data_IF_486772278336
#
_entry.id   IF_486772278336
#
_cell.length_a   1.000
_cell.length_b   1.000
_cell.length_c   1.000
_cell.angle_alpha   90.00
_cell.angle_beta   90.00
_cell.angle_gamma   90.00
#
_symmetry.space_group_name_H-M   'P 1'
#
loop_
_entity.id
_entity.type
_entity.pdbx_description
1 polymer ?
#
# COMPACT_ATOMS: atom_id res chain seq x y z
N UNK A 1 7.99 -40.87 0.74
CA UNK A 1 6.74 -39.77 0.42
C UNK A 1 7.71 -38.76 0.28
N UNK A 2 7.19 -37.59 0.13
CA UNK A 2 7.55 -36.84 0.00
C UNK A 2 7.14 -35.43 1.33
N UNK A 3 8.22 -34.99 2.00
CA UNK A 3 8.07 -34.21 3.09
C UNK A 3 7.07 -33.27 2.89
N UNK A 4 5.74 -33.44 3.57
CA UNK A 4 4.74 -31.80 3.12
C UNK A 4 5.70 -30.51 3.42
N UNK A 5 5.16 -30.20 2.49
CA UNK A 5 5.64 -28.46 2.15
C UNK A 5 4.88 -27.28 1.78
N UNK A 6 4.96 -26.43 2.12
CA UNK A 6 4.50 -24.94 1.99
C UNK A 6 4.32 -24.66 0.77
N UNK A 7 2.56 -24.70 0.11
CA UNK A 7 2.75 -23.73 -0.98
C UNK A 7 2.02 -22.61 -0.98
N UNK A 8 2.10 -21.98 -1.91
CA UNK A 8 1.96 -20.75 -2.11
C UNK A 8 0.24 -20.68 -2.80
N UNK A 9 -0.65 -19.65 -3.39
CA UNK A 9 -1.64 -19.52 -3.87
C UNK A 9 -1.81 -20.29 -5.17
N UNK A 10 -0.30 -19.79 -6.09
CA UNK A 10 -0.20 -20.29 -7.26
C UNK A 10 0.67 -21.53 -7.13
N UNK A 11 0.37 -22.31 -6.35
CA UNK A 11 1.01 -23.87 -6.43
C UNK A 11 2.35 -23.89 -6.26
N UNK A 12 3.16 -22.75 -6.00
CA UNK A 12 4.63 -22.79 -5.80
C UNK A 12 5.29 -23.47 -4.63
N UNK A 13 6.47 -24.09 -4.19
CA UNK A 13 6.95 -24.27 -3.01
C UNK A 13 7.26 -22.87 -1.98
N UNK A 14 6.80 -22.94 -0.89
CA UNK A 14 7.51 -21.91 0.02
C UNK A 14 8.57 -22.31 0.76
N UNK A 15 9.64 -21.63 0.99
CA UNK A 15 10.31 -21.73 1.74
C UNK A 15 10.65 -20.76 3.05
N UNK A 16 10.44 -21.26 4.31
CA UNK A 16 11.39 -20.10 5.45
C UNK A 16 12.30 -19.33 5.24
N UNK A 17 12.82 -18.37 5.03
CA UNK A 17 13.88 -17.66 5.18
C UNK A 17 14.70 -18.12 6.41
N UNK A 18 16.06 -18.02 6.04
CA UNK A 18 16.87 -18.24 7.13
C UNK A 18 18.02 -17.22 7.21
N UNK A 19 17.78 -15.68 6.37
CA UNK A 19 18.39 -14.50 6.71
C UNK A 19 18.39 -13.69 7.81
N UNK A 20 19.04 -13.17 8.21
CA UNK A 20 19.30 -12.34 9.51
C UNK A 20 19.12 -10.48 9.68
N UNK A 21 18.62 -10.36 10.30
CA UNK A 21 18.57 -8.26 9.96
C UNK A 21 19.85 -8.17 10.44
N UNK A 22 21.19 -8.54 10.98
CA UNK A 22 22.22 -8.33 11.18
C UNK A 22 23.14 -8.44 9.21
N UNK A 23 22.98 -9.22 9.19
CA UNK A 23 23.20 -9.37 7.05
C UNK A 23 22.55 -8.49 5.93
N UNK A 24 21.34 -8.16 6.52
CA UNK A 24 20.79 -6.81 5.86
C UNK A 24 20.96 -5.73 5.91
N UNK A 25 21.36 -5.33 7.31
CA UNK A 25 21.88 -3.98 7.53
C UNK A 25 23.63 -3.86 7.44
N UNK A 26 24.19 -5.37 7.28
CA UNK A 26 25.95 -4.83 6.85
C UNK A 26 25.44 -5.00 5.54
N UNK A 27 24.82 -5.28 4.45
CA UNK A 27 24.55 -5.50 3.21
C UNK A 27 24.52 -4.10 2.53
N UNK A 28 23.72 -3.08 3.43
CA UNK A 28 23.34 -1.86 3.01
C UNK A 28 24.54 -0.42 2.95
N UNK A 29 24.42 0.36 1.98
CA UNK A 29 25.90 1.10 2.12
C UNK A 29 25.40 2.38 3.45
N UNK A 30 26.45 2.62 4.12
CA UNK A 30 26.26 3.28 5.54
C UNK A 30 25.66 5.08 4.70
N UNK A 31 25.65 5.21 3.61
CA UNK A 31 25.54 6.44 3.20
C UNK A 31 23.45 6.87 3.04
N UNK A 32 22.84 5.41 3.10
CA UNK A 32 21.58 5.20 2.97
C UNK A 32 20.93 5.35 4.05
N UNK A 33 21.37 5.08 5.01
CA UNK A 33 20.75 5.70 6.10
C UNK A 33 20.70 6.81 7.25
N UNK A 34 21.11 7.92 6.38
CA UNK A 34 21.85 9.54 6.07
C UNK A 34 20.54 10.53 6.00
N UNK A 35 19.39 10.95 6.39
CA UNK A 35 18.29 11.63 6.17
C UNK A 35 19.21 12.88 6.08
N UNK A 36 19.06 13.48 4.66
CA UNK A 36 18.94 15.09 4.29
C UNK A 36 18.05 15.81 4.49
N UNK A 37 17.94 16.73 5.97
CA UNK A 37 16.93 17.68 6.08
C UNK A 37 16.07 18.65 5.15
N UNK A 38 17.47 18.92 4.07
CA UNK A 38 16.88 19.81 3.47
C UNK A 38 16.76 19.45 2.02
N UNK A 39 16.68 18.44 1.50
CA UNK A 39 16.58 17.77 0.53
C UNK A 39 14.97 17.36 0.88
N UNK A 40 15.00 16.50 2.04
CA UNK A 40 13.23 16.13 2.51
C UNK A 40 12.07 17.44 2.61
N UNK A 41 12.95 18.34 3.08
CA UNK A 41 12.44 19.63 2.93
C UNK A 41 11.54 20.18 1.54
N UNK A 42 12.77 19.89 0.67
CA UNK A 42 12.46 20.39 -0.53
C UNK A 42 11.34 19.61 -0.98
N UNK A 43 11.35 18.24 -1.31
CA UNK A 43 10.34 17.45 -1.28
C UNK A 43 8.57 17.75 -0.89
N UNK A 44 8.50 18.32 0.06
CA UNK A 44 7.63 19.18 1.25
C UNK A 44 7.56 20.11 0.22
N UNK A 45 8.34 21.16 -0.09
CA UNK A 45 8.35 22.49 -0.77
C UNK A 45 7.47 21.85 -2.17
N UNK A 46 8.12 21.18 -2.69
CA UNK A 46 7.71 20.79 -4.31
C UNK A 46 6.58 20.45 -4.09
N UNK A 47 5.87 19.57 -3.03
CA UNK A 47 4.60 18.79 -3.54
C UNK A 47 3.23 20.00 -3.14
N UNK A 48 3.92 20.78 -1.90
CA UNK A 48 2.96 22.15 -2.06
C UNK A 48 2.84 23.07 -3.25
N UNK A 49 3.64 23.45 -3.82
CA UNK A 49 3.84 23.87 -5.15
C UNK A 49 2.92 22.86 -5.90
N UNK A 50 3.37 21.90 -6.24
CA UNK A 50 2.52 21.38 -7.01
C UNK A 50 0.79 21.73 -6.64
N UNK A 51 0.49 21.52 -5.16
CA UNK A 51 -0.65 21.35 -5.04
C UNK A 51 -1.44 22.64 -5.34
N UNK A 52 -0.57 24.17 -5.08
CA UNK A 52 -1.10 25.33 -5.49
C UNK A 52 -1.05 25.39 -6.84
N UNK A 53 -0.28 25.11 -7.69
CA UNK A 53 -0.15 25.36 -9.19
C UNK A 53 -1.73 24.36 -9.80
N UNK A 54 -1.89 23.36 -8.95
CA UNK A 54 -2.81 23.11 -9.66
C UNK A 54 -4.11 23.50 -9.07
N UNK A 55 -4.11 23.91 -8.00
CA UNK A 55 -5.29 24.69 -7.87
C UNK A 55 -5.72 26.18 -8.23
N UNK A 56 -4.62 26.60 -8.39
CA UNK A 56 -4.59 27.93 -9.46
C UNK A 56 -4.97 27.68 -10.87
N UNK A 57 -4.61 26.76 -11.38
CA UNK A 57 -4.91 26.17 -12.69
C UNK A 57 -6.12 25.93 -13.32
N UNK A 58 -6.69 25.19 -12.30
CA UNK A 58 -8.20 24.81 -12.37
C UNK A 58 -8.91 26.01 -12.10
N UNK A 59 -8.91 26.71 -11.13
CA UNK A 59 -9.88 27.61 -10.69
C UNK A 59 -9.83 28.94 -11.85
N UNK A 60 -8.63 28.99 -12.40
CA UNK A 60 -8.69 29.85 -13.46
C UNK A 60 -8.94 29.53 -14.61
N UNK A 61 -8.55 28.33 -15.58
CA UNK A 61 -8.78 27.95 -16.55
C UNK A 61 -9.83 26.81 -16.89
N UNK A 62 -10.34 26.44 -15.67
CA UNK A 62 -11.57 25.03 -16.22
C UNK A 62 -12.82 25.87 -16.14
N UNK A 63 -13.04 26.99 -15.69
CA UNK A 63 -14.69 27.70 -15.53
C UNK A 63 -14.43 28.30 -17.28
N UNK A 64 -13.58 29.08 -17.50
CA UNK A 64 -13.69 29.59 -19.14
C UNK A 64 -13.73 28.55 -20.02
N UNK A 65 -14.19 27.17 -20.10
CA UNK A 65 -14.07 26.06 -21.31
C UNK A 65 -15.72 26.24 -21.45
N UNK A 66 -15.88 26.50 -22.52
CA UNK A 66 -17.73 26.58 -22.93
C UNK A 66 -18.57 25.50 -22.84
N UNK A 67 -17.38 24.12 -23.23
CA UNK A 67 -18.07 23.17 -23.29
C UNK A 67 -18.49 22.37 -22.52
N UNK A 68 -19.69 22.37 -21.83
CA UNK A 68 -20.38 21.51 -20.27
C UNK A 68 -19.12 20.29 -19.65
N UNK A 69 -19.52 19.24 -21.20
CA UNK A 69 -18.64 17.39 -20.96
C UNK A 69 -17.40 17.54 -20.60
N UNK A 70 -16.57 18.40 -21.49
CA UNK A 70 -15.54 19.13 -21.51
C UNK A 70 -14.49 19.96 -20.57
N UNK A 71 -15.51 20.67 -19.50
CA UNK A 71 -15.13 21.30 -18.29
C UNK A 71 -15.47 20.02 -17.21
N UNK A 72 -16.64 19.27 -17.15
CA UNK A 72 -16.64 18.10 -16.83
C UNK A 72 -15.58 17.51 -15.99
N UNK A 73 -14.47 16.92 -17.49
CA UNK A 73 -13.99 16.05 -17.84
C UNK A 73 -12.45 16.93 -17.11
N UNK A 74 -12.36 17.96 -17.32
CA UNK A 74 -11.38 18.85 -16.77
C UNK A 74 -11.43 19.08 -15.20
N UNK A 75 -12.33 18.75 -14.49
CA UNK A 75 -12.91 19.13 -12.98
C UNK A 75 -12.29 17.60 -12.67
N UNK A 76 -12.58 16.73 -13.30
CA UNK A 76 -12.68 15.26 -13.25
C UNK A 76 -10.83 14.58 -13.29
N UNK A 77 -10.27 15.33 -14.09
CA UNK A 77 -8.90 15.36 -14.63
C UNK A 77 -7.94 16.38 -12.84
N UNK A 78 -8.69 17.32 -12.73
CA UNK A 78 -7.92 17.71 -11.86
C UNK A 78 -8.04 17.17 -10.53
N UNK A 79 -9.16 16.88 -10.36
CA UNK A 79 -9.31 16.27 -8.77
C UNK A 79 -8.29 14.59 -8.78
N UNK A 80 -8.38 13.92 -9.48
CA UNK A 80 -7.40 12.45 -10.15
C UNK A 80 -6.03 13.26 -9.29
N UNK A 81 -5.41 14.06 -10.40
CA UNK A 81 -4.16 14.51 -10.25
C UNK A 81 -3.48 15.25 -8.76
N UNK A 82 -4.67 16.06 -8.19
CA UNK A 82 -4.65 16.69 -7.14
C UNK A 82 -4.42 15.44 -5.87
N UNK A 83 -5.42 14.69 -6.32
CA UNK A 83 -5.85 13.48 -4.98
C UNK A 83 -4.15 13.19 -5.19
N UNK A 84 -3.39 12.42 -6.54
CA UNK A 84 -1.98 12.29 -6.52
C UNK A 84 -1.22 13.01 -5.61
N UNK A 85 -1.30 14.47 -6.19
CA UNK A 85 -0.03 15.00 -4.82
C UNK A 85 -0.71 14.89 -3.38
N UNK A 86 -1.26 15.00 -2.89
CA UNK A 86 -2.00 15.19 -1.83
C UNK A 86 -1.62 13.74 -1.38
N UNK A 87 -2.04 12.51 -1.78
CA UNK A 87 -1.14 11.41 -1.22
C UNK A 87 0.22 10.95 -1.33
N UNK A 88 0.97 11.59 -2.25
CA UNK A 88 2.44 12.44 -1.88
C UNK A 88 2.73 13.12 -0.50
N UNK A 89 2.11 14.02 -0.37
CA UNK A 89 1.96 14.60 1.00
C UNK A 89 1.71 14.19 1.98
N UNK A 90 1.11 12.86 2.03
CA UNK A 90 1.04 11.61 3.04
C UNK A 90 1.59 11.16 3.50
N UNK A 91 2.55 10.68 2.48
CA UNK A 91 3.57 9.88 2.34
C UNK A 91 4.86 10.40 2.94
N UNK A 92 5.19 11.36 2.50
CA UNK A 92 6.12 12.46 3.33
C UNK A 92 6.03 12.68 4.72
N UNK A 93 4.59 12.38 5.29
CA UNK A 93 4.49 13.06 6.71
C UNK A 93 4.43 11.18 7.80
N UNK A 94 4.38 10.33 6.48
CA UNK A 94 4.37 8.78 6.74
C UNK A 94 5.98 8.95 7.21
N UNK A 95 6.67 9.29 6.32
CA UNK A 95 8.28 9.26 6.56
C UNK A 95 9.10 10.22 7.69
N UNK A 96 8.07 10.68 8.12
CA UNK A 96 7.98 11.80 9.47
C UNK A 96 7.75 10.82 10.13
N UNK A 97 6.89 9.91 10.10
CA UNK A 97 6.72 9.06 11.61
C UNK A 97 7.31 7.52 11.83
N UNK A 98 8.60 7.64 10.80
CA UNK A 98 9.48 6.69 10.58
C UNK A 98 10.84 7.08 11.18
N UNK A 99 10.85 8.64 11.57
CA UNK A 99 11.86 9.60 11.54
C UNK A 99 12.96 9.28 10.62
N UNK A 100 12.46 9.10 8.94
CA UNK A 100 13.24 9.13 7.95
C UNK A 100 13.36 10.61 7.17
N UNK A 101 12.18 11.13 7.46
CA UNK A 101 12.37 12.81 6.65
C UNK A 101 13.83 13.71 7.33
N UNK A 102 14.47 13.16 9.03
CA UNK A 102 15.10 14.38 9.22
C UNK A 102 15.84 13.38 10.40
N UNK A 103 17.02 13.51 10.48
CA UNK A 103 18.08 13.49 12.19
C UNK A 103 17.16 14.03 13.44
N UNK A 104 16.21 15.09 13.28
CA UNK A 104 15.25 16.52 14.34
C UNK A 104 14.18 15.22 14.30
N UNK A 105 13.90 14.49 15.22
CA UNK A 105 12.59 14.07 16.05
C UNK A 105 11.78 15.55 15.76
N UNK A 106 12.20 16.21 16.60
CA UNK A 106 10.56 17.48 16.69
C UNK A 106 10.30 17.31 15.12
N UNK A 107 11.40 18.21 14.28
CA UNK A 107 11.08 18.04 12.99
C UNK A 107 10.17 17.47 12.35
N UNK A 108 10.64 16.11 12.41
CA UNK A 108 9.85 15.35 11.80
C UNK A 108 8.24 14.91 12.45
N UNK A 109 8.23 15.27 13.63
CA UNK A 109 7.06 15.20 14.42
C UNK A 109 5.70 16.38 14.29
N UNK A 110 6.40 17.62 14.11
CA UNK A 110 6.24 19.10 13.46
C UNK A 110 5.44 18.96 12.10
N UNK A 111 6.15 18.85 11.00
CA UNK A 111 6.01 18.38 9.74
C UNK A 111 4.86 17.22 9.82
N UNK A 112 5.39 16.15 10.12
CA UNK A 112 4.54 14.83 10.24
C UNK A 112 2.62 15.70 10.57
N UNK A 113 2.78 15.88 11.64
CA UNK A 113 1.62 16.39 12.15
C UNK A 113 1.19 17.78 11.60
N UNK A 114 1.46 18.36 10.68
CA UNK A 114 0.61 19.77 10.03
C UNK A 114 0.63 18.71 8.44
N UNK A 115 1.07 17.97 7.96
CA UNK A 115 0.98 17.07 6.60
C UNK A 115 -0.46 16.41 6.86
N UNK A 116 -0.28 15.49 8.05
CA UNK A 116 -1.38 14.51 7.86
C UNK A 116 -2.48 15.30 8.51
N UNK A 117 -2.63 15.95 9.55
CA UNK A 117 -3.53 17.00 9.60
C UNK A 117 -4.30 18.01 8.65
N UNK A 118 -3.72 18.15 7.57
CA UNK A 118 -3.90 18.71 6.52
C UNK A 118 -4.81 17.50 6.12
N UNK A 119 -4.73 15.96 5.88
CA UNK A 119 -5.26 15.07 5.39
C UNK A 119 -6.64 14.20 6.01
N UNK A 120 -6.80 14.98 7.34
CA UNK A 120 -7.90 14.83 8.36
C UNK A 120 -7.04 13.06 9.20
N UNK A 121 -5.62 13.08 8.77
CA UNK A 121 -4.85 12.00 9.64
C UNK A 121 -4.48 12.03 10.56
N UNK A 122 -4.93 11.53 11.65
CA UNK A 122 -4.11 11.74 13.60
C UNK A 122 -2.70 11.56 13.32
N UNK A 123 -1.72 12.14 12.71
CA UNK A 123 -0.50 11.84 12.98
C UNK A 123 0.07 10.95 14.37
N UNK A 124 0.07 11.17 15.35
CA UNK A 124 0.94 10.72 16.48
C UNK A 124 0.00 9.21 16.91
N UNK A 125 -1.46 9.40 16.67
CA UNK A 125 -2.03 8.61 16.68
C UNK A 125 -1.69 6.98 16.02
N UNK A 126 -2.06 7.59 14.08
CA UNK A 126 -1.18 6.61 13.46
C UNK A 126 0.15 6.28 13.02
N UNK A 127 0.88 6.97 13.39
CA UNK A 127 2.76 6.80 13.89
C UNK A 127 2.74 5.49 14.49
N UNK A 128 2.30 6.09 15.68
CA UNK A 128 2.19 4.77 16.72
C UNK A 128 1.81 3.59 16.69
N UNK A 129 0.29 3.59 16.23
CA UNK A 129 0.05 2.07 15.16
C UNK A 129 0.62 1.36 14.33
N UNK A 130 1.06 2.45 12.99
CA UNK A 130 1.79 2.00 12.27
C UNK A 130 3.20 1.55 12.96
N UNK A 131 3.68 2.02 13.76
CA UNK A 131 5.37 1.82 13.96
C UNK A 131 5.01 0.39 15.08
N UNK A 132 3.91 -0.58 15.69
CA UNK A 132 3.65 -1.52 15.95
C UNK A 132 3.35 -2.40 14.93
N UNK A 133 2.45 -2.08 13.72
CA UNK A 133 2.55 -2.83 12.45
C UNK A 133 3.67 -3.16 12.19
N UNK A 134 4.73 -2.13 12.08
CA UNK A 134 6.30 -2.14 11.42
C UNK A 134 7.02 -3.55 12.43
N UNK A 135 6.59 -3.87 13.28
CA UNK A 135 6.92 -4.34 14.74
C UNK A 135 6.65 -5.97 14.93
N UNK A 136 5.24 -6.09 14.01
CA UNK A 136 4.73 -7.51 14.16
C UNK A 136 4.03 -7.77 12.67
N UNK A 137 4.64 -7.10 11.77
CA UNK A 137 3.91 -7.44 10.31
C UNK A 137 3.99 -8.85 9.76
N UNK A 138 2.98 -9.15 9.30
CA UNK A 138 2.82 -10.61 8.83
C UNK A 138 2.71 -11.46 10.16
N UNK A 139 2.42 -11.04 11.53
CA UNK A 139 1.75 -12.11 12.44
C UNK A 139 0.26 -12.17 13.00
N UNK A 140 -0.45 -13.02 12.25
CA UNK A 140 -1.63 -13.75 12.32
C UNK A 140 -2.45 -12.93 13.64
N UNK A 141 -1.47 -12.63 15.18
CA UNK A 141 -1.91 -12.49 16.59
C UNK A 141 -1.49 -10.95 16.64
N UNK A 142 -0.70 -10.65 16.35
CA UNK A 142 0.04 -8.90 16.90
C UNK A 142 0.11 -7.82 15.74
N UNK A 143 0.10 -8.52 14.45
CA UNK A 143 0.00 -7.18 13.60
C UNK A 143 -1.75 -6.27 13.85
N UNK A 144 -1.00 -5.12 13.46
CA UNK A 144 -1.70 -4.05 13.99
C UNK A 144 -3.07 -3.12 12.62
N UNK A 145 -2.52 -3.63 11.29
CA UNK A 145 -3.04 -3.50 10.62
C UNK A 145 -3.35 -4.06 9.25
N UNK A 146 -2.90 -5.38 8.93
CA UNK A 146 -2.97 -6.41 7.80
C UNK A 146 -3.33 -8.02 8.66
N UNK A 147 -3.91 -8.36 9.01
CA UNK A 147 -4.32 -9.40 9.87
C UNK A 147 -5.16 -10.18 8.86
N UNK A 148 -4.85 -11.23 8.06
CA UNK A 148 -5.90 -11.76 6.71
C UNK A 148 -6.77 -12.73 8.18
N UNK A 149 -7.56 -13.04 7.65
CA UNK A 149 -8.75 -14.58 8.57
C UNK A 149 -8.44 -15.81 8.39
N UNK A 150 -8.25 -16.30 9.28
CA UNK A 150 -8.75 -17.36 9.09
C UNK A 150 -9.57 -17.83 8.04
N UNK A 151 -10.10 -19.30 7.55
CA UNK A 151 -11.26 -19.62 6.85
C UNK A 151 -12.12 -19.92 7.60
N UNK A 152 -12.08 -19.95 8.71
CA UNK A 152 -13.19 -20.51 9.56
C UNK A 152 -13.79 -19.40 10.09
N UNK A 153 -12.83 -17.95 10.24
CA UNK A 153 -13.58 -17.03 10.26
C UNK A 153 -14.09 -16.26 9.30
N UNK A 154 -13.27 -16.07 8.18
CA UNK A 154 -14.30 -16.12 6.96
C UNK A 154 -15.29 -16.39 6.98
N UNK A 155 -15.58 -17.53 6.89
CA UNK A 155 -16.78 -17.94 6.38
C UNK A 155 -17.86 -17.70 7.91
N UNK A 156 -17.85 -17.23 8.89
CA UNK A 156 -18.52 -16.99 9.84
C UNK A 156 -18.48 -15.56 9.76
N UNK A 157 -18.06 -14.80 9.25
CA UNK A 157 -18.24 -13.42 8.90
C UNK A 157 -19.06 -13.50 7.62
N UNK A 158 -18.59 -13.77 6.49
CA UNK A 158 -19.61 -13.40 5.31
C UNK A 158 -20.89 -14.31 5.00
N UNK A 159 -20.86 -15.54 5.89
CA UNK A 159 -21.75 -16.59 5.43
C UNK A 159 -22.59 -16.74 6.42
N UNK A 160 -21.87 -16.33 7.97
CA UNK A 160 -22.88 -16.31 9.09
C UNK A 160 -22.14 -17.44 9.88
N UNK A 161 -22.52 -17.80 11.05
CA UNK A 161 -22.15 -18.88 12.62
C UNK A 161 -23.06 -20.04 12.11
N UNK A 162 -24.00 -20.07 11.10
CA UNK A 162 -24.75 -21.43 11.06
C UNK A 162 -24.79 -21.40 9.45
N UNK A 163 -23.73 -20.95 8.52
CA UNK A 163 -23.35 -21.41 7.52
C UNK A 163 -23.37 -23.46 6.95
N UNK A 164 -24.65 -23.33 5.97
CA UNK A 164 -24.64 -24.96 5.42
C UNK A 164 -23.76 -25.20 4.39
N UNK A 165 -23.12 -26.19 4.37
CA UNK A 165 -22.33 -26.78 3.06
C UNK A 165 -22.59 -26.27 2.15
N UNK A 166 -24.09 -26.31 1.84
CA UNK A 166 -24.49 -25.66 0.67
C UNK A 166 -24.81 -24.44 0.30
N UNK A 167 -24.25 -23.59 1.38
CA UNK A 167 -24.57 -22.20 1.12
C UNK A 167 -22.64 -21.55 0.61
N UNK A 168 -21.87 -23.00 1.49
CA UNK A 168 -20.48 -22.31 1.59
C UNK A 168 -20.36 -22.74 -0.72
N UNK A 169 -20.96 -24.05 -0.68
CA UNK A 169 -20.35 -24.40 -2.19
C UNK A 169 -21.10 -23.06 -3.13
N UNK A 170 -22.18 -22.46 -2.66
CA UNK A 170 -23.00 -21.78 -3.94
C UNK A 170 -22.13 -20.46 -3.29
N UNK A 171 -21.69 -19.93 -2.65
CA UNK A 171 -20.59 -19.14 -1.94
C UNK A 171 -19.25 -18.71 -3.04
N UNK A 172 -18.33 -20.67 -3.09
CA UNK A 172 -17.47 -20.59 -3.95
C UNK A 172 -18.10 -20.37 -5.20
N UNK A 173 -18.98 -20.61 -5.47
CA UNK A 173 -19.61 -20.52 -7.43
C UNK A 173 -19.94 -18.70 -7.66
N UNK A 174 -20.32 -18.12 -6.29
CA UNK A 174 -20.61 -17.04 -6.38
C UNK A 174 -19.79 -15.64 -6.55
N UNK A 175 -18.85 -15.98 -5.63
CA UNK A 175 -17.55 -15.24 -5.33
C UNK A 175 -17.01 -15.01 -6.30
N UNK A 176 -16.37 -15.38 -7.58
CA UNK A 176 -16.45 -14.89 -8.72
C UNK A 176 -17.05 -13.85 -9.57
N UNK A 177 -18.21 -13.72 -9.02
CA UNK A 177 -19.27 -12.79 -9.21
C UNK A 177 -18.48 -11.31 -10.09
N UNK A 178 -18.26 -10.65 -10.80
CA UNK A 178 -17.82 -9.71 -11.11
C UNK A 178 -18.46 -8.56 -10.45
N UNK A 179 -19.56 -8.35 -10.46
CA UNK A 179 -20.39 -7.66 -9.49
C UNK A 179 -19.90 -7.36 -8.35
N UNK A 180 -20.14 -8.59 -7.45
CA UNK A 180 -19.81 -8.70 -6.42
C UNK A 180 -18.48 -8.21 -5.67
N UNK A 181 -17.44 -9.03 -6.84
CA UNK A 181 -16.08 -8.02 -6.49
C UNK A 181 -15.95 -6.89 -6.79
N UNK A 182 -16.63 -5.63 -7.69
CA UNK A 182 -16.84 -4.59 -7.93
C UNK A 182 -17.37 -3.95 -6.76
N UNK A 183 -18.88 -4.59 -5.87
CA UNK A 183 -19.16 -3.58 -4.91
C UNK A 183 -17.97 -3.69 -4.16
N UNK A 184 -17.18 -4.80 -3.64
CA UNK A 184 -16.56 -4.76 -2.73
C UNK A 184 -15.49 -4.22 -2.56
N UNK A 185 -14.78 -4.06 -3.78
CA UNK A 185 -14.13 -2.98 -4.21
C UNK A 185 -14.09 -1.62 -4.26
N UNK A 186 -15.77 -1.16 -4.46
CA UNK A 186 -16.19 0.34 -4.15
C UNK A 186 -16.04 0.54 -2.79
N UNK A 187 -16.72 -0.63 -2.07
CA UNK A 187 -16.66 -0.61 -0.45
C UNK A 187 -15.84 -0.12 0.56
N UNK A 188 -14.50 -1.27 -0.14
CA UNK A 188 -13.06 -1.17 0.64
C UNK A 188 -12.61 0.39 0.27
N UNK A 189 -12.38 0.50 -1.53
CA UNK A 189 -11.68 1.96 -1.43
C UNK A 189 -12.53 3.50 -0.96
N UNK A 190 -13.88 3.55 -0.78
CA UNK A 190 -13.79 4.40 -0.36
C UNK A 190 -13.69 4.53 1.23
N UNK A 191 -14.53 3.11 2.55
CA UNK A 191 -14.38 3.00 3.47
C UNK A 191 -13.77 2.33 4.15
N UNK A 192 -12.85 1.67 3.17
CA UNK A 192 -11.42 1.27 4.51
C UNK A 192 -10.62 1.95 5.22
N UNK A 193 -10.30 3.31 5.24
CA UNK A 193 -9.44 4.25 6.03
C UNK A 193 -9.98 4.64 6.41
N UNK A 194 -10.62 5.30 6.11
CA UNK A 194 -12.17 5.82 7.41
C UNK A 194 -12.30 4.28 8.12
N UNK A 195 -12.63 3.70 8.11
CA UNK A 195 -12.93 2.24 8.81
C UNK A 195 -11.82 1.56 9.44
N UNK A 196 -10.69 2.03 9.16
CA UNK A 196 -9.33 1.32 9.70
C UNK A 196 -9.27 2.24 10.71
N UNK A 197 -9.17 3.83 10.55
CA UNK A 197 -8.94 4.99 11.46
C UNK A 197 -9.99 4.73 13.15
N UNK A 198 -11.20 4.74 12.70
CA UNK A 198 -12.38 4.45 13.30
C UNK A 198 -12.83 3.35 14.21
N UNK A 199 -12.67 1.87 13.40
CA UNK A 199 -13.07 0.70 13.90
C UNK A 199 -12.04 -0.26 13.97
N UNK A 200 -10.45 -0.13 13.92
CA UNK A 200 -9.84 -0.95 13.24
C UNK A 200 -9.89 -2.09 12.55
N UNK A 201 -10.72 -2.36 11.27
CA UNK A 201 -11.46 -3.23 10.54
C UNK A 201 -10.22 -4.50 10.22
N UNK A 202 -9.43 -3.70 10.09
CA UNK A 202 -8.14 -4.93 9.61
C UNK A 202 -7.19 -5.60 10.31
N UNK A 203 -6.97 -5.25 11.99
CA UNK A 203 -5.68 -5.35 12.62
C UNK A 203 -6.31 -6.19 13.29
N UNK A 204 -5.35 -7.06 14.27
CA UNK A 204 -5.79 -7.81 15.33
C UNK A 204 -7.25 -7.23 16.55
N UNK A 205 -7.51 -8.78 16.97
CA UNK A 205 -8.70 -8.18 17.70
C UNK A 205 -8.80 -7.84 19.11
N UNK A 206 -7.65 -7.57 19.78
CA UNK A 206 -7.17 -7.21 21.08
C UNK A 206 -7.58 -7.58 22.33
N UNK A 207 -8.02 -9.41 22.31
CA UNK A 207 -8.90 -9.41 22.97
C UNK A 207 -10.10 -9.44 23.54
N UNK A 208 -10.87 -9.02 21.82
CA UNK A 208 -12.14 -8.26 22.05
C UNK A 208 -12.66 -7.03 22.35
N UNK A 209 -11.59 -6.41 22.39
CA UNK A 209 -11.56 -4.72 22.52
C UNK A 209 -12.85 -4.36 21.82
N UNK A 210 -13.91 -3.05 21.68
CA UNK A 210 -14.38 -2.78 21.20
C UNK A 210 -14.97 -1.16 21.07
N UNK A 211 -15.45 -0.77 20.37
CA UNK A 211 -15.68 0.99 20.97
C UNK A 211 -14.74 1.38 20.68
N UNK A 212 -14.61 2.77 21.27
CA UNK A 212 -13.13 3.79 21.60
C UNK A 212 -12.04 3.50 21.65
N UNK A 213 -11.99 2.17 22.03
CA UNK A 213 -10.79 1.36 22.44
C UNK A 213 -10.08 0.97 21.39
N UNK A 214 -10.69 0.82 20.30
CA UNK A 214 -9.81 0.34 19.01
C UNK A 214 -10.12 1.54 18.35
N UNK A 215 -10.12 2.65 18.67
CA UNK A 215 -10.15 3.77 17.81
C UNK A 215 -8.83 4.53 17.96
N UNK A 216 -8.25 5.16 16.52
CA UNK A 216 -7.23 6.19 16.63
C UNK A 216 -7.59 7.64 17.45
N UNK A 217 -8.53 7.94 17.46
CA UNK A 217 -8.65 9.23 18.30
C UNK A 217 -9.04 9.18 19.55
N UNK A 218 -8.56 7.88 20.16
CA UNK A 218 -9.04 7.71 21.32
C UNK A 218 -7.77 7.72 22.33
N UNK A 219 -7.76 9.13 22.90
CA UNK A 219 -6.91 9.27 24.44
C UNK A 219 -7.75 8.85 25.87
N UNK A 220 -8.05 7.55 25.83
CA UNK A 220 -8.28 6.86 27.13
C UNK A 220 -7.28 6.07 27.67
N UNK A 221 -6.80 5.95 28.96
CA UNK A 221 -6.09 4.96 29.67
C UNK A 221 -6.21 3.67 29.15
N UNK A 222 -7.61 3.37 28.62
CA UNK A 222 -7.39 1.74 28.90
C UNK A 222 -7.26 1.54 26.95
N UNK A 223 -7.15 2.40 26.28
CA UNK A 223 -6.60 2.13 24.81
C UNK A 223 -6.30 1.10 24.29
N UNK A 224 -6.05 0.37 23.43
CA UNK A 224 -5.44 -0.78 23.17
C UNK A 224 -4.23 -0.46 22.82
N UNK A 225 -4.20 0.58 21.71
CA UNK A 225 -3.10 1.30 20.66
C UNK A 225 -2.03 1.73 21.53
N UNK A 226 -2.15 2.80 22.55
CA UNK A 226 -1.06 3.74 22.98
C UNK A 226 -1.01 3.48 24.82
N UNK A 227 -0.05 4.11 25.25
CA UNK A 227 0.60 4.04 26.17
C UNK A 227 0.20 5.28 27.10
N UNK A 228 -0.28 5.57 28.63
CA UNK A 228 -0.63 6.35 29.05
C UNK A 228 0.21 8.12 28.95
N UNK A 229 1.34 7.34 29.03
CA UNK A 229 2.81 8.69 28.48
C UNK A 229 2.67 9.23 27.10
N UNK A 230 1.70 8.46 26.50
CA UNK A 230 1.69 8.98 24.98
C UNK A 230 0.32 9.69 24.76
N UNK A 231 -0.63 9.33 25.64
CA UNK A 231 -1.91 10.00 25.16
C UNK A 231 -1.84 11.40 25.50
N UNK A 232 -0.90 12.32 25.61
CA UNK A 232 -0.99 13.89 25.05
C UNK A 232 -0.68 14.52 23.70
N UNK A 233 0.07 12.91 23.23
CA UNK A 233 0.46 13.03 21.55
C UNK A 233 -0.96 12.94 20.85
N UNK A 234 -2.51 12.24 21.24
CA UNK A 234 -2.76 11.59 21.14
C UNK A 234 -4.24 12.59 20.58
N UNK A 235 -4.22 13.77 21.77
CA UNK A 235 -4.55 14.86 22.10
C UNK A 235 -4.27 15.80 21.15
N UNK A 236 -3.03 15.96 21.02
CA UNK A 236 -2.08 16.98 20.02
C UNK A 236 -2.78 16.68 18.67
N UNK A 237 -2.82 15.09 18.30
CA UNK A 237 -3.28 14.76 17.28
C UNK A 237 -4.60 15.08 16.61
N UNK A 238 -5.43 14.85 17.58
CA UNK A 238 -6.91 15.20 17.52
C UNK A 238 -7.13 16.77 17.20
N UNK A 239 -6.68 17.65 17.83
CA UNK A 239 -6.34 19.05 17.54
C UNK A 239 -6.47 19.15 16.55
N UNK A 240 -4.95 18.63 15.76
CA UNK A 240 -4.93 18.75 14.73
C UNK A 240 -5.64 18.82 13.26
N UNK A 241 -6.62 17.61 13.67
CA UNK A 241 -7.67 17.22 13.07
C UNK A 241 -8.78 18.38 12.84
N UNK A 242 -9.11 18.56 14.33
CA UNK A 242 -10.20 19.20 14.24
C UNK A 242 -9.58 20.69 13.51
N UNK A 243 -8.78 21.18 14.07
CA UNK A 243 -8.25 22.56 13.11
C UNK A 243 -8.72 22.48 12.16
N UNK A 244 -8.29 21.22 11.18
CA UNK A 244 -8.22 21.38 9.61
C UNK A 244 -9.40 21.39 9.34
N UNK A 245 -10.25 20.79 10.20
CA UNK A 245 -11.90 20.76 9.96
C UNK A 245 -12.55 22.01 10.50
N UNK A 246 -12.05 23.03 11.06
CA UNK A 246 -12.36 24.16 11.38
C UNK A 246 -12.41 25.01 9.89
N UNK A 247 -10.98 24.80 9.64
CA UNK A 247 -10.52 25.67 8.66
C UNK A 247 -11.30 25.67 7.42
N UNK A 248 -11.45 24.03 6.66
CA UNK A 248 -12.48 23.56 5.87
C UNK A 248 -13.85 24.10 5.99
N UNK A 249 -14.37 24.35 6.96
CA UNK A 249 -15.86 24.87 7.53
C UNK A 249 -15.58 26.28 7.05
N UNK A 250 -14.84 27.34 7.32
CA UNK A 250 -14.46 28.73 7.78
C UNK A 250 -14.12 28.83 6.04
N UNK A 251 -13.36 28.44 4.71
CA UNK A 251 -13.26 27.96 4.13
C UNK A 251 -14.48 27.96 3.13
N UNK A 252 -15.80 27.22 3.08
CA UNK A 252 -16.43 26.68 2.99
C UNK A 252 -17.50 28.01 3.05
N UNK A 253 -17.59 28.80 4.02
CA UNK A 253 -18.53 29.99 3.98
C UNK A 253 -18.01 31.10 3.48
N UNK A 254 -16.32 31.05 3.26
CA UNK A 254 -15.39 32.40 2.64
C UNK A 254 -15.47 32.14 1.02
N UNK A 255 -15.47 30.87 0.50
CA UNK A 255 -14.90 30.65 -0.61
C UNK A 255 -16.32 29.65 -1.26
N UNK A 256 -17.49 29.70 -0.89
CA UNK A 256 -18.49 28.53 -0.90
C UNK A 256 -17.84 27.28 -1.20
N UNK A 257 -19.13 26.31 -0.34
CA UNK A 257 -19.19 25.04 -0.08
C UNK A 257 -18.67 23.85 -0.90
N UNK A 258 -19.38 24.18 -2.08
CA UNK A 258 -19.25 23.55 -3.69
C UNK A 258 -17.72 23.55 -3.89
N UNK A 259 -16.40 25.12 -3.70
CA UNK A 259 -15.54 24.94 -4.47
C UNK A 259 -14.73 24.31 -2.87
N UNK A 260 -14.58 24.28 -2.00
CA UNK A 260 -13.79 23.43 -0.87
C UNK A 260 -14.33 21.66 -1.20
N UNK A 261 -15.11 21.77 -1.32
CA UNK A 261 -15.79 20.28 -1.89
C UNK A 261 -15.35 19.40 -3.03
N UNK A 262 -14.79 20.29 -4.20
CA UNK A 262 -14.49 19.67 -5.38
C UNK A 262 -12.96 20.17 -5.48
N UNK A 263 -12.15 21.20 -4.74
CA UNK A 263 -10.98 21.16 -4.38
C UNK A 263 -9.79 20.64 -3.59
N UNK A 264 -10.46 20.20 -2.52
CA UNK A 264 -9.81 19.70 -1.33
C UNK A 264 -10.56 18.40 -0.63
N UNK A 265 -11.95 18.32 -0.34
CA UNK A 265 -12.41 16.80 -0.34
C UNK A 265 -12.14 15.94 -1.33
N UNK A 266 -12.90 16.14 -2.77
CA UNK A 266 -13.11 15.11 -3.25
C UNK A 266 -11.38 14.53 -4.00
N UNK A 267 -10.22 15.59 -4.17
CA UNK A 267 -9.34 14.90 -3.84
C UNK A 267 -8.62 14.21 -2.76
N UNK A 268 -9.10 14.99 -1.62
CA UNK A 268 -8.77 14.03 -0.29
C UNK A 268 -9.71 12.66 -0.12
N UNK A 269 -10.53 12.60 -1.30
CA UNK A 269 -11.26 10.61 -0.83
C UNK A 269 -10.18 10.11 -1.99
N UNK A 270 -9.75 10.40 -2.79
CA UNK A 270 -8.63 9.99 -3.68
C UNK A 270 -7.52 9.73 -3.21
N UNK A 271 -6.88 10.30 -1.70
CA UNK A 271 -5.94 9.88 -0.89
C UNK A 271 -6.48 8.93 -0.01
N UNK A 272 -7.72 8.88 0.52
CA UNK A 272 -7.88 7.51 1.21
C UNK A 272 -7.89 6.18 0.39
N UNK A 273 -8.51 6.32 -0.79
CA UNK A 273 -8.68 5.37 -2.25
C UNK A 273 -7.08 4.54 -2.37
N UNK A 274 -5.84 5.10 -2.65
CA UNK A 274 -4.61 5.10 -2.66
C UNK A 274 -3.79 4.77 -1.72
N UNK A 275 -4.21 5.28 -0.57
CA UNK A 275 -3.91 4.56 1.02
C UNK A 275 -4.12 3.21 1.25
N UNK A 276 -5.55 2.68 0.93
CA UNK A 276 -5.80 1.82 0.78
C UNK A 276 -5.69 0.91 -0.25
N UNK A 277 -5.43 0.88 -1.53
CA UNK A 277 -5.27 0.26 -2.58
C UNK A 277 -3.68 -0.12 -2.85
N UNK A 278 -2.61 0.76 -2.24
CA UNK A 278 -1.08 0.93 -2.11
C UNK A 278 -1.42 -0.31 -0.84
N UNK A 279 -1.34 0.21 0.53
CA UNK A 279 -1.38 -1.34 1.69
C UNK A 279 -1.74 -2.45 1.46
N UNK A 280 -2.83 -2.38 1.18
CA UNK A 280 -3.46 -3.69 0.45
C UNK A 280 -2.32 -4.75 -0.67
N UNK A 281 -1.91 -3.57 -1.77
CA UNK A 281 -1.14 -4.35 -2.46
C UNK A 281 0.07 -4.88 -2.30
N UNK A 282 0.98 -4.01 -1.28
CA UNK A 282 1.66 -4.20 -0.70
C UNK A 282 2.13 -5.43 0.39
N UNK A 283 0.73 -5.44 0.98
CA UNK A 283 0.46 -6.64 2.00
C UNK A 283 0.16 -8.10 1.68
N UNK A 284 -0.82 -8.33 0.36
CA UNK A 284 -1.79 -9.08 -0.33
C UNK A 284 -1.58 -9.51 -1.42
N UNK A 285 -1.29 -10.55 -1.51
CA UNK A 285 -0.55 -11.59 -2.74
C UNK A 285 -0.63 -13.11 -2.63
N UNK A 286 -0.70 -13.97 -3.76
CA UNK A 286 -0.47 -15.04 -3.38
C UNK A 286 0.06 -15.66 -3.09
N UNK A 287 1.28 -15.34 -3.27
CA UNK A 287 3.24 -15.34 -2.99
C UNK A 287 3.30 -15.20 -1.05
N UNK A 288 2.26 -14.02 -0.45
CA UNK A 288 2.67 -13.91 0.70
C UNK A 288 2.51 -14.76 1.93
N UNK A 289 3.56 -15.19 2.56
CA UNK A 289 3.12 -15.93 3.93
C UNK A 289 2.95 -15.10 5.50
N UNK A 290 2.11 -15.63 6.20
CA UNK A 290 1.84 -15.02 7.22
C UNK A 290 2.24 -16.31 8.41
N UNK A 291 2.60 -15.47 9.35
CA UNK A 291 2.91 -16.59 10.54
C UNK A 291 2.43 -16.15 11.76
N UNK A 292 2.24 -17.49 12.51
CA UNK A 292 1.88 -17.81 13.76
C UNK A 292 2.78 -16.65 14.76
N UNK A 293 2.62 -17.08 16.20
CA UNK A 293 3.82 -16.41 17.34
C UNK A 293 5.08 -17.37 17.16
N UNK A 294 4.66 -18.65 17.15
CA UNK A 294 6.04 -19.82 17.37
C UNK A 294 6.49 -19.79 16.32
N UNK A 295 6.38 -19.53 15.09
CA UNK A 295 7.43 -19.10 13.63
C UNK A 295 7.46 -18.04 13.45
N UNK A 296 7.13 -16.84 14.04
CA UNK A 296 7.19 -15.46 13.47
C UNK A 296 8.99 -15.40 14.24
N UNK A 297 9.45 -14.57 13.11
CA UNK A 297 10.55 -13.33 13.70
C UNK A 297 10.67 -12.53 12.57
N UNK A 298 11.09 -11.26 13.45
CA UNK A 298 10.94 -10.12 12.74
C UNK A 298 11.85 -9.53 10.94
N UNK A 299 12.58 -10.09 10.66
CA UNK A 299 12.89 -10.58 9.80
C UNK A 299 12.06 -11.29 8.74
N UNK A 300 11.76 -12.42 8.96
CA UNK A 300 10.55 -13.12 8.18
C UNK A 300 8.91 -12.26 8.43
N UNK A 301 8.70 -11.61 9.20
CA UNK A 301 7.55 -10.78 9.33
C UNK A 301 7.90 -9.69 8.92
N UNK A 302 9.01 -8.59 8.45
CA UNK A 302 9.16 -7.82 7.85
C UNK A 302 9.50 -7.77 6.31
N UNK A 303 9.50 -8.81 5.82
CA UNK A 303 9.70 -9.65 4.62
C UNK A 303 8.39 -10.25 3.94
N UNK A 304 7.58 -10.41 4.57
CA UNK A 304 5.89 -10.73 4.52
C UNK A 304 5.39 -9.74 3.51
N UNK A 305 5.64 -8.66 2.87
CA UNK A 305 5.67 -7.97 1.74
C UNK A 305 6.04 -8.06 0.54
N UNK A 306 5.51 -6.98 -0.58
CA UNK A 306 6.07 -7.16 -2.11
C UNK A 306 5.92 -5.78 -2.38
N UNK A 307 7.01 -5.56 -3.17
CA UNK A 307 7.01 -4.74 -4.29
C UNK A 307 6.56 -4.68 -4.98
N UNK A 308 5.84 -3.64 -6.15
CA UNK A 308 4.62 -3.15 -6.72
C UNK A 308 5.34 -2.34 -8.33
N UNK A 309 4.81 -2.15 -8.60
CA UNK A 309 5.32 -0.65 -9.52
C UNK A 309 4.24 0.09 -10.20
N UNK A 310 4.02 1.69 -9.99
CA UNK A 310 3.26 2.34 -10.66
C UNK A 310 4.07 3.28 -11.64
N UNK A 311 5.30 3.28 -12.07
CA UNK A 311 5.66 3.95 -13.35
C UNK A 311 6.20 5.92 -12.50
N UNK A 312 5.77 6.27 -13.38
CA UNK A 312 6.46 7.91 -13.34
C UNK A 312 5.61 8.25 -11.66
N UNK A 313 4.14 7.87 -11.77
CA UNK A 313 3.32 8.13 -10.57
C UNK A 313 4.11 7.75 -9.36
N UNK A 314 4.53 6.46 -9.02
CA UNK A 314 5.72 6.52 -7.84
C UNK A 314 6.63 6.72 -7.75
N UNK A 315 7.64 6.74 -8.66
CA UNK A 315 8.93 7.76 -8.73
C UNK A 315 8.92 8.70 -7.86
N UNK A 316 7.71 10.16 -8.52
CA UNK A 316 7.83 11.24 -8.62
C UNK A 316 7.01 11.76 -7.83
N UNK A 317 5.56 11.36 -7.16
CA UNK A 317 4.58 11.87 -7.18
C UNK A 317 4.12 11.17 -5.55
N UNK A 318 4.60 9.44 -5.26
CA UNK A 318 4.60 8.72 -4.44
C UNK A 318 5.88 8.24 -3.49
N UNK A 319 6.65 8.70 -4.01
CA UNK A 319 8.55 8.98 -3.49
C UNK A 319 8.97 7.50 -3.41
N UNK A 320 8.48 6.85 -4.35
CA UNK A 320 9.33 5.72 -4.46
C UNK A 320 8.06 4.63 -3.96
N UNK A 321 7.49 4.62 -2.72
CA UNK A 321 6.65 3.91 -1.69
C UNK A 321 6.45 2.36 -1.93
N UNK A 322 6.16 2.49 -3.35
CA UNK A 322 5.43 1.06 -3.94
C UNK A 322 6.33 0.69 -4.40
N UNK A 323 7.20 1.03 -4.74
CA UNK A 323 8.37 -0.18 -5.37
C UNK A 323 9.80 -0.30 -4.57
N UNK A 324 10.03 0.25 -3.59
CA UNK A 324 10.72 -0.05 -2.47
C UNK A 324 10.45 -0.12 -1.06
N UNK A 325 9.00 -1.14 -1.02
CA UNK A 325 8.34 -0.99 0.48
C UNK A 325 8.38 -2.67 0.68
N UNK A 326 9.79 -3.43 0.29
CA UNK A 326 10.71 -4.72 1.43
C UNK A 326 11.14 -3.50 1.96
N UNK A 327 12.14 -2.95 1.42
CA UNK A 327 13.26 -2.05 1.98
C UNK A 327 12.69 -1.18 3.28
N UNK A 328 11.44 -0.66 2.61
CA UNK A 328 10.79 0.18 3.73
C UNK A 328 10.53 -0.93 5.31
N UNK A 329 9.94 -1.88 4.93
CA UNK A 329 9.33 -2.55 6.31
C UNK A 329 10.86 -3.24 6.40
N UNK A 330 11.87 -3.36 6.14
CA UNK A 330 13.69 -3.99 6.72
C UNK A 330 14.06 -2.83 7.92
N UNK A 331 14.04 -1.94 7.16
CA UNK A 331 14.66 -0.76 7.73
C UNK A 331 13.64 0.73 7.21
N UNK A 332 12.57 0.78 8.35
CA UNK A 332 11.44 2.15 7.80
C UNK A 332 12.39 3.46 7.94
N UNK A 333 13.58 3.54 8.66
CA UNK A 333 14.07 4.62 9.05
C UNK A 333 15.32 4.94 7.81
N UNK A 334 15.38 4.46 6.64
CA UNK A 334 15.62 4.79 5.06
C UNK A 334 15.09 6.00 4.73
N UNK A 335 15.70 6.79 4.28
CA UNK A 335 14.97 7.91 3.66
C UNK A 335 14.54 7.36 1.94
N UNK A 336 13.44 7.34 1.62
CA UNK A 336 13.04 7.24 0.27
C UNK A 336 13.61 7.24 -0.59
N UNK A 337 14.22 8.63 -0.65
CA UNK A 337 15.58 8.64 -1.60
C UNK A 337 16.79 7.78 -1.79
N UNK A 338 16.89 6.94 -0.84
CA UNK A 338 17.82 6.20 -0.75
C UNK A 338 17.46 4.58 -0.43
N UNK A 339 15.97 4.55 -0.42
CA UNK A 339 15.90 3.34 -0.71
C UNK A 339 15.37 2.23 -2.06
N UNK A 340 15.69 3.24 -3.13
CA UNK A 340 15.64 2.25 -4.28
C UNK A 340 17.09 1.14 -4.28
N UNK A 341 18.34 2.72 -3.92
CA UNK A 341 20.24 2.17 -3.49
C UNK A 341 19.71 1.12 -2.75
N UNK A 342 19.17 1.23 -1.30
CA UNK A 342 19.03 0.10 0.03
C UNK A 342 18.45 -1.33 -0.80
N UNK A 343 17.43 -1.36 -1.75
CA UNK A 343 16.55 -2.12 -1.96
C UNK A 343 17.40 -3.55 -3.30
N UNK A 344 18.65 -2.48 -3.90
CA UNK A 344 19.42 -3.42 -4.44
C UNK A 344 20.54 -4.23 -3.81
N UNK A 345 20.65 -4.09 -2.81
CA UNK A 345 21.60 -4.77 -1.51
C UNK A 345 20.90 -5.49 -1.19
N UNK A 346 20.07 -4.91 -0.83
CA UNK A 346 18.56 -6.26 0.41
C UNK A 346 18.02 -7.50 -0.46
N UNK A 347 18.05 -7.23 -1.81
CA UNK A 347 17.86 -7.99 -3.07
C UNK A 347 18.81 -9.65 -2.69
N UNK A 348 20.45 -8.95 -2.89
CA UNK A 348 21.14 -9.86 -2.50
C UNK A 348 21.76 -10.55 -1.93
N UNK A 349 20.78 -10.13 -0.48
CA UNK A 349 20.62 -11.11 0.88
C UNK A 349 19.80 -11.97 1.00
N UNK A 350 18.03 -11.46 0.21
CA UNK A 350 16.97 -12.21 0.61
C UNK A 350 17.25 -13.45 -0.34
N UNK A 351 17.85 -12.50 -1.59
CA UNK A 351 18.19 -14.14 -2.91
C UNK A 351 16.25 -14.21 -3.09
N UNK A 352 16.03 -15.41 -3.59
CA UNK A 352 14.58 -16.06 -3.76
C UNK A 352 13.55 -15.24 -2.81
N UNK A 353 14.26 -15.04 -1.76
CA UNK A 353 12.74 -14.67 -0.70
C UNK A 353 12.31 -12.81 -1.09
N UNK A 354 13.24 -12.34 -1.86
CA UNK A 354 12.69 -11.02 -2.01
C UNK A 354 11.33 -11.05 -2.95
N UNK A 355 10.30 -10.50 -2.62
CA UNK A 355 8.99 -10.29 -3.39
C UNK A 355 9.07 -9.21 -4.11
N UNK A 356 8.82 -9.23 -5.27
CA UNK A 356 8.72 -8.20 -5.87
C UNK A 356 7.71 -8.63 -7.73
N UNK A 357 6.42 -7.73 -7.95
CA UNK A 357 5.86 -7.91 -8.83
C UNK A 357 6.02 -6.65 -9.76
N UNK A 358 6.51 -6.38 -10.45
CA UNK A 358 6.41 -4.90 -11.56
C UNK A 358 5.78 -5.16 -13.17
N UNK A 359 5.51 -6.36 -13.46
CA UNK A 359 5.31 -6.55 -14.39
C UNK A 359 3.55 -6.55 -14.57
N UNK A 360 2.99 -6.96 -13.74
CA UNK A 360 1.30 -7.07 -13.32
C UNK A 360 1.29 -5.37 -13.27
N UNK A 361 0.36 -4.59 -14.13
CA UNK A 361 -0.43 -3.41 -13.80
C UNK A 361 -0.83 -3.18 -12.53
N UNK A 362 -0.80 -2.32 -12.21
CA UNK A 362 -1.03 -2.01 -10.68
C UNK A 362 -2.72 -2.25 -10.25
N UNK A 363 -3.94 -1.85 -10.87
CA UNK A 363 -5.23 -1.96 -10.95
C UNK A 363 -5.32 -3.93 -11.34
N UNK A 364 -4.41 -4.44 -11.93
CA UNK A 364 -4.84 -5.96 -12.30
C UNK A 364 -4.19 -6.43 -11.67
N UNK A 365 -3.30 -6.31 -10.67
CA UNK A 365 -2.98 -7.24 -9.55
C UNK A 365 -4.13 -6.66 -7.89
N UNK A 366 -4.60 -5.78 -8.51
CA UNK A 366 -5.02 -5.31 -7.17
C UNK A 366 -6.96 -6.05 -7.16
N UNK A 367 -7.27 -6.38 -8.82
CA UNK A 367 -8.35 -6.72 -8.80
C UNK A 367 -7.89 -8.58 -8.77
N UNK A 368 -6.98 -9.08 -8.92
CA UNK A 368 -6.55 -10.31 -9.31
C UNK A 368 -6.21 -10.63 -7.70
N UNK A 369 -5.87 -10.34 -6.90
CA UNK A 369 -5.29 -10.27 -5.89
C UNK A 369 -6.89 -9.92 -4.66
N UNK A 370 -7.68 -9.13 -5.09
CA UNK A 370 -9.03 -8.98 -4.20
C UNK A 370 -9.60 -10.32 -4.15
N UNK A 371 -9.80 -11.08 -5.68
CA UNK A 371 -10.37 -12.02 -5.46
C UNK A 371 -9.98 -13.42 -5.36
N UNK A 372 -8.62 -13.20 -5.10
CA UNK A 372 -7.72 -14.68 -4.88
C UNK A 372 -7.15 -14.75 -3.42
N UNK A 373 -6.94 -13.28 -2.67
CA UNK A 373 -6.52 -13.37 -1.38
C UNK A 373 -7.81 -13.34 -0.64
N UNK A 374 -8.33 -14.31 -0.06
CA UNK A 374 -9.50 -14.20 0.90
C UNK A 374 -9.48 -14.19 2.48
N UNK A 375 -8.87 -15.77 2.52
CA UNK A 375 -8.26 -16.16 3.80
C UNK A 375 -7.03 -16.52 4.02
N UNK A 376 -6.45 -17.33 5.14
CA UNK A 376 -5.07 -17.61 5.13
C UNK A 376 -5.57 -19.01 5.48
N UNK A 377 -4.48 -20.18 5.46
CA UNK A 377 -4.45 -21.51 6.41
C UNK A 377 -3.40 -21.99 6.05
N UNK A 378 -2.84 -23.04 6.67
CA UNK A 378 -1.62 -24.14 6.86
C UNK A 378 -1.86 -24.85 5.67
N UNK A 379 -1.00 -24.87 4.91
CA UNK A 379 -0.21 -26.21 3.63
C UNK A 379 -1.33 -27.65 4.25
N UNK A 380 -2.01 -28.38 3.70
CA UNK A 380 -2.39 -29.46 3.77
C UNK A 380 -1.03 -30.69 4.37
N UNK A 381 -1.23 -31.08 5.22
CA UNK A 381 0.13 -31.54 5.79
C UNK A 381 1.11 -31.20 6.23
N UNK A 382 1.31 -29.75 6.74
CA UNK A 382 1.84 -28.77 7.42
C UNK A 382 0.89 -28.44 8.79
N UNK A 383 0.14 -28.94 9.08
CA UNK A 383 -0.62 -28.28 10.08
C UNK A 383 -0.27 -28.35 11.51
N UNK A 384 -0.11 -26.80 11.79
CA UNK A 384 0.93 -26.74 13.29
C UNK A 384 2.09 -25.86 12.62
N UNK A 385 2.87 -25.87 11.96
CA UNK A 385 3.76 -25.41 11.41
C UNK A 385 3.77 -24.00 11.77
N UNK A 386 2.49 -23.28 11.96
CA UNK A 386 2.70 -21.66 11.78
C UNK A 386 3.09 -20.84 10.95
N UNK A 387 3.03 -21.48 9.56
CA UNK A 387 2.97 -21.20 8.52
C UNK A 387 1.74 -21.03 7.49
N UNK A 388 1.11 -19.57 7.10
CA UNK A 388 0.05 -19.67 6.63
C UNK A 388 -0.05 -19.23 5.23
N UNK A 389 -0.82 -19.15 4.40
CA UNK A 389 -0.34 -19.03 2.97
C UNK A 389 -2.22 -18.40 2.58
N UNK A 390 -2.41 -17.55 1.88
CA UNK A 390 -3.48 -17.21 1.06
C UNK A 390 -4.15 -18.35 0.04
N UNK A 391 -5.29 -17.94 0.39
CA UNK A 391 -6.41 -19.27 -0.39
C UNK A 391 -7.66 -18.60 -0.66
N UNK A 392 -8.52 -19.23 -1.02
CA UNK A 392 -9.82 -18.75 -2.07
C UNK A 392 -10.85 -20.39 -1.87
N UNK A 393 -11.93 -20.16 -2.62
CA UNK A 393 -12.89 -20.64 -2.29
C UNK A 393 -12.82 -21.49 -3.34
N UNK A 394 -11.97 -21.30 -3.97
CA UNK A 394 -12.13 -22.39 -5.25
C UNK A 394 -11.04 -23.11 -5.11
N UNK A 395 -9.39 -22.61 -4.48
CA UNK A 395 -8.50 -23.22 -4.14
C UNK A 395 -8.17 -24.23 -3.43
N UNK A 396 -9.52 -25.39 -3.28
CA UNK A 396 -8.89 -26.18 -1.62
C UNK A 396 -7.68 -26.89 -1.63
N UNK A 397 -7.42 -27.19 -0.68
CA UNK A 397 -5.92 -28.09 -0.71
C UNK A 397 -5.33 -28.90 -1.91
N UNK A 398 -6.66 -29.57 -2.48
CA UNK A 398 -6.11 -30.49 -3.38
C UNK A 398 -4.99 -29.99 -4.69
N UNK A 399 -5.48 -29.02 -4.90
CA UNK A 399 -4.19 -28.13 -6.52
C UNK A 399 -5.02 -28.19 -7.75
N UNK A 400 -6.29 -27.97 -7.31
CA UNK A 400 -6.87 -27.52 -8.95
C UNK A 400 -7.56 -26.20 -9.15
N UNK A 401 -6.63 -25.36 -9.28
CA UNK A 401 -6.96 -24.06 -10.20
C UNK A 401 -6.89 -24.63 -11.04
N UNK A 402 -7.71 -24.61 -11.88
CA UNK A 402 -8.04 -25.22 -13.46
C UNK A 402 -6.98 -23.79 -14.34
N UNK A 403 -5.80 -24.20 -14.55
CA UNK A 403 -5.09 -23.71 -15.72
C UNK A 403 -5.91 -23.39 -16.90
N UNK A 404 -6.39 -22.36 -17.02
CA UNK A 404 -7.06 -21.97 -18.21
C UNK A 404 -5.97 -22.13 -19.14
N UNK A 405 -5.51 -23.33 -19.30
CA UNK A 405 -4.98 -23.54 -20.82
C UNK A 405 -5.84 -22.25 -21.91
N UNK A 406 -5.06 -21.63 -23.04
CA UNK A 406 -5.75 -21.33 -23.94
C UNK A 406 -6.05 -22.70 -25.11
N UNK A 407 -7.34 -22.33 -25.00
CA UNK A 407 -8.27 -23.07 -25.70
C UNK A 407 -7.27 -23.42 -27.15
N UNK A 408 -6.39 -24.55 -27.58
CA UNK A 408 -5.45 -24.60 -28.81
C UNK A 408 -6.90 -25.39 -29.12
N UNK A 409 -7.75 -24.48 -30.27
CA UNK A 409 -8.35 -25.04 -31.64
C UNK A 409 -7.00 -25.43 -32.76
N UNK A 410 -7.28 -26.67 -32.57
CA UNK A 410 -6.60 -27.60 -33.29
C UNK A 410 -6.50 -26.75 -35.08
N UNK A 411 -5.79 -27.06 -35.36
CA UNK A 411 -5.57 -26.97 -36.89
C UNK A 411 -6.85 -27.47 -38.10
N UNK A 412 -6.60 -26.58 -38.92
CA UNK A 412 -7.28 -26.83 -40.19
C UNK A 412 -7.22 -25.86 -41.08
N UNK A 413 -5.53 -25.67 -41.95
CA UNK A 413 -5.45 -25.04 -43.51
C UNK A 413 -6.31 -23.74 -43.53
N UNK A 414 -5.52 -22.70 -43.82
CA UNK A 414 -4.81 -22.30 -45.38
C UNK A 414 -3.41 -21.75 -45.31
N UNK A 415 -3.12 -22.19 -46.18
CA UNK A 415 -1.57 -21.49 -47.26
C UNK A 415 -1.72 -19.66 -47.56
N UNK A 416 -0.30 -19.56 -47.59
CA UNK A 416 0.21 -18.07 -47.96
C UNK A 416 -0.12 -17.06 -46.79
N UNK A 417 1.33 -16.79 -46.57
CA UNK A 417 2.09 -15.27 -46.95
C UNK A 417 3.71 -15.20 -46.08
N UNK A 418 4.30 -15.41 -46.97
CA UNK A 418 5.70 -14.61 -46.27
C UNK A 418 5.30 -13.24 -46.88
N UNK A 419 6.31 -12.63 -46.46
CA UNK A 419 6.73 -10.83 -46.75
C UNK A 419 5.50 -9.80 -45.68
N UNK A 420 5.81 -9.77 -44.82
CA UNK A 420 6.85 -7.95 -44.90
C UNK A 420 7.40 -8.25 -43.77
N UNK A 421 8.57 -7.55 -43.28
CA UNK A 421 9.91 -7.02 -42.91
C UNK A 421 9.47 -5.57 -42.46
N UNK A 422 9.77 -5.16 -41.62
CA UNK A 422 10.28 -3.92 -40.93
C UNK A 422 9.63 -2.54 -41.39
N UNK A 423 10.12 -1.84 -40.66
CA UNK A 423 10.22 0.03 -40.47
C UNK A 423 8.82 0.19 -39.36
N UNK A 424 8.88 0.71 -38.35
CA UNK A 424 9.39 2.01 -37.89
C UNK A 424 10.21 1.92 -36.80
N UNK A 425 11.72 1.92 -36.41
CA UNK A 425 12.49 2.86 -35.54
C UNK A 425 12.61 3.93 -35.66
N UNK A 426 12.07 4.61 -34.58
CA UNK A 426 12.36 5.91 -34.59
C UNK A 426 12.96 6.66 -33.20
N UNK A 427 13.90 6.58 -32.97
CA UNK A 427 15.18 6.78 -32.26
C UNK A 427 14.83 8.74 -32.07
N UNK A 428 14.24 8.95 -30.41
CA UNK A 428 14.22 10.07 -30.27
C UNK A 428 14.90 10.13 -29.48
N UNK A 429 16.29 10.67 -29.80
CA UNK A 429 17.55 11.13 -28.65
C UNK A 429 16.59 12.43 -28.20
N UNK A 430 16.52 12.31 -27.09
CA UNK A 430 16.46 13.42 -25.96
C UNK A 430 17.81 13.55 -24.93
N UNK A 431 18.78 14.07 -24.83
CA UNK A 431 19.22 14.57 -24.72
C UNK A 431 19.19 15.88 -23.61
N UNK A 432 18.25 15.04 -22.41
CA UNK A 432 17.51 16.28 -21.26
C UNK A 432 17.87 15.70 -20.18
N UNK A 433 19.14 16.29 -19.35
CA UNK A 433 19.25 15.75 -17.97
C UNK A 433 18.60 16.48 -16.83
N UNK A 434 16.87 15.40 -16.93
CA UNK A 434 16.44 15.98 -15.96
C UNK A 434 17.34 15.07 -14.44
N UNK A 435 17.23 15.10 -13.22
CA UNK A 435 17.41 14.87 -12.49
C UNK A 435 16.51 13.51 -11.91
N UNK A 436 16.53 12.43 -12.79
CA UNK A 436 15.69 11.74 -12.09
C UNK A 436 16.00 10.81 -10.48
N UNK A 437 15.21 9.98 -10.02
CA UNK A 437 15.18 9.71 -8.61
C UNK A 437 16.23 8.28 -8.67
N UNK A 438 16.89 8.09 -7.93
CA UNK A 438 18.13 6.93 -7.54
C UNK A 438 17.40 5.91 -8.59
N UNK A 439 15.80 5.63 -8.03
CA UNK A 439 15.12 4.76 -8.28
C UNK A 439 14.95 4.52 -9.65
N UNK A 440 14.38 5.73 -10.18
CA UNK A 440 14.23 6.00 -12.05
C UNK A 440 15.27 5.84 -12.52
N UNK A 441 16.90 6.27 -12.12
CA UNK A 441 18.12 5.84 -12.68
C UNK A 441 18.59 4.15 -12.74
N UNK A 442 18.19 3.55 -11.60
CA UNK A 442 18.31 1.98 -11.38
C UNK A 442 17.36 1.47 -12.42
N UNK A 443 15.84 1.54 -12.49
CA UNK A 443 14.92 1.08 -13.29
C UNK A 443 15.73 1.33 -15.19
N UNK A 444 16.16 2.82 -15.24
CA UNK A 444 16.55 2.50 -16.66
C UNK A 444 17.58 2.17 -16.79
N UNK A 445 18.85 1.71 -16.31
CA UNK A 445 19.92 1.10 -16.18
C UNK A 445 20.94 2.54 -16.64
N UNK A 446 20.76 3.54 -16.00
CA UNK A 446 21.19 4.74 -15.78
C UNK A 446 22.38 4.76 -14.63
N UNK A 447 23.36 5.11 -14.92
CA UNK A 447 24.37 5.47 -14.01
C UNK A 447 23.69 6.36 -12.34
N UNK A 448 24.19 5.62 -11.04
CA UNK A 448 23.47 6.61 -10.53
C UNK A 448 24.68 7.51 -9.83
N UNK A 449 23.86 8.84 -10.59
CA UNK A 449 24.94 10.03 -10.33
C UNK A 449 25.15 10.45 -8.93
N UNK A 450 26.34 9.79 -8.11
CA UNK A 450 26.61 10.25 -6.68
C UNK A 450 26.71 11.73 -6.67
N UNK A 451 25.63 12.49 -5.90
CA UNK A 451 25.43 13.54 -5.45
C UNK A 451 26.92 13.78 -4.51
N UNK A 452 27.86 14.82 -5.40
CA UNK A 452 29.16 15.43 -4.57
C UNK A 452 28.70 16.14 -3.41
#
# INVERSE_FOLDING_TARGET
>A
MEKPQHIDLNGDPFELSSFTMKEIYDAIPPHCFKPSTIRSVAYVIRDYFYLSVLVYLAVTYIPIIPYTPLRFLAWSAYTVLQGFVFTGIWILAHECGHGAFSKSKNLNWTLGLIMHSFLLVPFHSWRLSHAQHHKATGNIERDTAFVPKLRDEWIKEKLGTKASENLIELAELAEDSPISALWHDIVHQLFGWPGYLLFNLTGQKYGGAKGLRISHFYFGKDSVFYKENELGLIILSDIGVAIMIAALVIAGQLFGSWNVIILWFVPWLWVNNWIVAITFLQHTDATMPHYSNSTWNFARGATATIDRDLGFIDTHLFHDIIGTHVCHHLVSTIPFYHAGEASVHIRRVMGKHYKSDTKTPFWTAFWRNQRSCKFVEESKGCEGSGVYMFRNLQNTPNGQAISKKPIDRGSEKSEKKEELKSVISSSINIETRRRLSQSAQLRANLPILAEA
#
